data_IF_264419525403
#
_entry.id   IF_264419525403
#
_cell.length_a   1.000
_cell.length_b   1.000
_cell.length_c   1.000
_cell.angle_alpha   90.00
_cell.angle_beta   90.00
_cell.angle_gamma   90.00
#
_symmetry.space_group_name_H-M   'P 1'
#
loop_
_entity.id
_entity.type
_entity.pdbx_description
1 polymer ?
#
# COMPACT_ATOMS: atom_id res chain seq x y z
N UNK A 1 9.25 8.42 2.78
CA UNK A 1 7.84 8.97 2.21
C UNK A 1 6.79 7.96 2.76
N UNK A 2 5.41 8.69 2.26
CA UNK A 2 4.44 8.50 1.69
C UNK A 2 3.56 9.30 0.85
N UNK A 3 3.05 8.02 -0.84
CA UNK A 3 2.63 8.74 -1.23
C UNK A 3 0.98 8.72 -1.34
N UNK A 4 -0.23 9.23 -1.78
CA UNK A 4 -1.34 9.20 -1.04
C UNK A 4 -1.93 9.31 0.44
N UNK A 5 -2.51 10.72 0.95
CA UNK A 5 -2.67 10.68 1.91
C UNK A 5 -4.20 10.58 1.99
N UNK A 6 -4.83 10.14 1.79
CA UNK A 6 -5.83 9.53 1.69
C UNK A 6 -5.80 8.50 2.88
N UNK A 7 -7.32 8.00 3.09
CA UNK A 7 -7.20 6.91 4.46
C UNK A 7 -6.56 5.72 4.76
N UNK A 8 -5.99 5.56 3.56
CA UNK A 8 -4.75 4.46 3.86
C UNK A 8 -3.34 5.03 4.47
N UNK A 9 -2.93 5.67 3.30
CA UNK A 9 -1.84 6.87 4.19
C UNK A 9 -1.62 7.21 5.35
N UNK A 10 -3.23 8.25 5.53
CA UNK A 10 -3.50 8.81 6.92
C UNK A 10 -3.07 7.58 7.80
N UNK A 11 -3.80 6.45 7.59
CA UNK A 11 -3.52 5.29 8.74
C UNK A 11 -2.33 5.04 9.09
N UNK A 12 -1.71 4.70 8.03
CA UNK A 12 -0.12 4.58 7.79
C UNK A 12 0.77 5.09 8.78
N UNK A 13 0.56 6.71 8.23
CA UNK A 13 1.14 7.96 9.22
C UNK A 13 0.99 8.07 10.69
N UNK A 14 -0.71 7.52 11.26
CA UNK A 14 -0.81 7.31 12.37
C UNK A 14 -0.17 5.98 13.41
N UNK A 15 0.21 5.05 12.41
CA UNK A 15 0.87 4.07 12.86
C UNK A 15 2.11 4.42 13.71
N UNK A 16 2.90 4.90 12.69
CA UNK A 16 4.05 5.51 12.74
C UNK A 16 4.12 6.59 14.03
N UNK A 17 3.34 7.19 14.38
CA UNK A 17 2.96 8.27 15.03
C UNK A 17 2.54 7.85 16.44
N UNK A 18 1.92 6.44 16.56
CA UNK A 18 1.70 5.45 17.49
C UNK A 18 2.66 4.94 18.20
N UNK A 19 4.08 4.83 17.30
CA UNK A 19 5.55 4.33 17.94
C UNK A 19 5.10 2.87 17.70
N UNK A 20 4.39 2.46 16.39
CA UNK A 20 4.14 0.98 16.61
C UNK A 20 5.16 0.17 15.42
N UNK A 21 5.61 1.44 14.60
CA UNK A 21 7.12 1.25 13.82
C UNK A 21 8.21 1.73 14.41
N UNK A 22 9.29 0.85 14.27
CA UNK A 22 10.76 1.17 14.81
C UNK A 22 11.30 0.92 13.72
N UNK A 23 12.34 2.08 13.61
CA UNK A 23 13.81 1.99 13.02
C UNK A 23 13.29 2.58 11.49
N UNK A 24 12.47 3.31 11.78
CA UNK A 24 12.05 4.10 11.02
C UNK A 24 10.85 5.98 10.78
N UNK A 25 10.84 6.70 10.01
CA UNK A 25 10.32 8.02 10.40
C UNK A 25 9.80 7.75 9.21
N UNK A 26 8.69 9.09 9.23
CA UNK A 26 8.26 9.66 7.82
C UNK A 26 8.91 11.17 7.97
N UNK A 27 9.33 11.20 7.13
CA UNK A 27 10.62 12.82 6.83
C UNK A 27 9.70 13.44 5.15
N UNK A 28 8.20 12.94 4.55
CA UNK A 28 8.17 13.35 3.43
C UNK A 28 6.73 12.73 3.22
N UNK A 29 5.85 13.80 2.40
CA UNK A 29 4.59 12.96 2.13
C UNK A 29 3.68 13.78 1.23
N UNK A 30 3.42 13.55 -0.05
CA UNK A 30 2.72 13.35 -1.18
C UNK A 30 1.46 13.19 -1.15
N UNK A 31 1.08 13.97 -2.00
CA UNK A 31 -0.90 13.94 -2.40
C UNK A 31 -1.10 15.14 -3.41
N UNK A 32 -1.81 14.48 -4.58
CA UNK A 32 -1.91 15.86 -5.83
C UNK A 32 -3.18 16.63 -5.32
N UNK A 33 -3.84 16.40 -3.83
CA UNK A 33 -5.12 17.01 -3.56
C UNK A 33 -4.47 17.47 -2.34
N UNK A 34 -4.38 19.13 -2.46
CA UNK A 34 -3.91 19.76 -1.25
C UNK A 34 -4.45 20.03 0.22
N UNK A 35 -5.97 19.52 0.09
CA UNK A 35 -6.71 19.34 1.13
C UNK A 35 -6.19 17.86 2.26
N UNK A 36 -5.80 17.10 1.71
CA UNK A 36 -5.04 15.49 1.90
C UNK A 36 -4.41 16.10 2.86
N UNK A 37 -2.94 17.33 2.41
CA UNK A 37 -2.21 18.02 3.08
C UNK A 37 -2.24 18.24 4.25
N UNK A 38 -3.51 19.04 4.27
CA UNK A 38 -3.50 19.89 5.53
C UNK A 38 -3.45 18.95 7.25
N UNK A 39 -4.11 18.00 6.84
CA UNK A 39 -3.93 16.94 7.35
C UNK A 39 -2.49 16.45 8.42
N UNK A 40 -1.36 16.41 7.36
CA UNK A 40 -0.29 16.25 7.58
C UNK A 40 0.72 17.48 7.96
N UNK A 41 0.39 18.60 7.57
CA UNK A 41 0.76 19.63 7.83
C UNK A 41 0.30 19.92 9.77
N UNK A 42 -0.34 19.28 10.00
CA UNK A 42 -1.06 19.37 11.38
C UNK A 42 -0.38 18.29 12.41
N UNK A 43 -0.39 17.26 11.47
CA UNK A 43 0.22 16.35 12.73
C UNK A 43 1.48 15.32 11.89
N UNK A 44 2.39 15.97 11.42
CA UNK A 44 3.93 15.53 11.17
C UNK A 44 4.24 17.13 10.24
N UNK A 45 4.37 17.94 11.55
CA UNK A 45 5.23 19.22 11.15
C UNK A 45 6.32 19.09 10.60
N UNK A 46 7.36 17.95 10.96
CA UNK A 46 8.65 18.44 10.26
C UNK A 46 8.83 17.26 9.27
N UNK A 47 7.39 16.97 8.53
CA UNK A 47 7.58 16.26 6.91
C UNK A 47 7.22 17.14 6.31
N UNK A 48 8.36 16.99 4.72
CA UNK A 48 7.97 18.13 3.88
C UNK A 48 6.89 17.25 2.94
N UNK A 49 6.28 18.42 2.83
CA UNK A 49 4.58 18.18 1.60
C UNK A 49 5.01 18.71 0.56
N UNK A 50 4.45 17.75 -0.67
CA UNK A 50 5.13 17.69 -1.97
C UNK A 50 3.34 17.02 -2.61
N UNK A 51 3.40 18.19 -4.29
CA UNK A 51 2.18 18.03 -4.74
C UNK A 51 2.24 17.26 -5.70
N UNK A 52 3.09 16.42 -5.64
CA UNK A 52 3.10 15.56 -6.72
C UNK A 52 4.51 14.43 -5.98
N UNK A 53 4.22 12.95 -6.60
CA UNK A 53 4.71 11.79 -6.12
C UNK A 53 6.41 11.80 -6.65
N UNK A 54 6.53 12.21 -8.03
CA UNK A 54 7.84 12.91 -8.43
C UNK A 54 8.58 13.58 -7.90
N UNK A 55 8.27 14.75 -7.55
CA UNK A 55 8.93 15.37 -6.41
C UNK A 55 9.22 14.92 -5.14
N UNK A 56 8.44 14.26 -5.02
CA UNK A 56 8.95 13.65 -3.26
C UNK A 56 10.07 12.69 -3.54
N UNK A 57 10.00 11.63 -4.36
CA UNK A 57 10.80 10.64 -5.46
C UNK A 57 11.73 11.41 -5.45
N UNK A 58 12.15 12.71 -6.26
CA UNK A 58 13.46 13.21 -6.22
C UNK A 58 14.07 14.66 -5.82
N UNK A 59 12.85 14.63 -4.12
CA UNK A 59 13.85 15.25 -3.33
C UNK A 59 14.87 15.32 -2.43
N UNK A 60 15.13 13.98 -2.72
CA UNK A 60 16.76 13.57 -1.72
C UNK A 60 16.00 13.18 0.20
N UNK A 61 14.83 13.34 0.22
CA UNK A 61 14.54 13.45 1.63
C UNK A 61 13.58 12.21 1.91
N UNK A 62 14.14 10.81 1.42
CA UNK A 62 13.32 9.64 1.62
C UNK A 62 13.99 8.48 1.09
N UNK A 63 14.95 7.48 1.79
CA UNK A 63 14.95 6.31 1.35
C UNK A 63 13.82 4.79 0.97
N UNK A 64 12.77 5.53 1.22
CA UNK A 64 11.52 4.60 0.66
C UNK A 64 10.65 5.11 0.89
N UNK A 65 9.62 4.75 0.20
CA UNK A 65 8.12 5.04 0.37
C UNK A 65 7.22 4.09 0.71
N UNK A 66 5.65 4.52 0.59
CA UNK A 66 4.74 3.59 0.89
C UNK A 66 3.77 4.07 0.27
N UNK A 67 3.34 3.67 -1.18
CA UNK A 67 2.21 3.76 -1.86
C UNK A 67 0.94 3.67 -1.45
N UNK A 68 0.42 4.78 -1.37
CA UNK A 68 -1.32 4.43 -0.89
C UNK A 68 -2.42 5.34 -1.90
N UNK A 69 -1.87 5.30 -3.14
CA UNK A 69 -2.79 5.89 -3.97
C UNK A 69 -3.65 4.78 -4.72
N UNK A 70 -5.09 5.64 -5.25
CA UNK A 70 -5.30 4.71 -6.25
C UNK A 70 -5.11 3.44 -7.19
N UNK A 71 -5.85 2.26 -6.97
CA UNK A 71 -5.00 1.22 -7.61
C UNK A 71 -4.00 0.67 -9.14
N UNK A 72 -4.82 2.02 -9.91
CA UNK A 72 -3.92 1.86 -11.42
C UNK A 72 -2.87 2.52 -11.27
N UNK A 73 -2.48 3.61 -10.53
CA UNK A 73 -1.11 4.08 -10.40
C UNK A 73 -0.18 3.51 -10.04
N UNK A 74 -0.01 2.05 -9.30
CA UNK A 74 0.55 1.66 -8.34
C UNK A 74 1.70 0.93 -9.11
N UNK A 75 1.79 0.32 -10.21
CA UNK A 75 2.44 -0.30 -11.27
C UNK A 75 3.57 0.65 -11.58
N UNK A 76 3.36 2.05 -12.06
CA UNK A 76 4.10 2.94 -12.87
C UNK A 76 4.66 3.37 -11.71
N UNK A 77 4.18 3.73 -10.58
CA UNK A 77 4.91 4.62 -9.24
C UNK A 77 5.47 3.74 -8.78
N UNK A 78 5.59 2.63 -8.40
CA UNK A 78 6.41 1.65 -7.95
C UNK A 78 7.48 1.29 -8.84
N UNK A 79 7.35 1.20 -10.27
CA UNK A 79 8.51 1.26 -10.97
C UNK A 79 9.67 2.43 -10.97
N UNK A 80 8.98 3.58 -11.14
CA UNK A 80 9.44 5.16 -10.93
C UNK A 80 10.06 5.52 -9.54
N UNK A 81 9.48 4.97 -8.41
CA UNK A 81 10.16 5.01 -7.06
C UNK A 81 11.32 4.05 -6.59
N UNK A 82 11.55 2.63 -7.78
CA UNK A 82 12.22 1.40 -7.71
C UNK A 82 13.65 2.41 -8.68
N UNK A 83 13.11 3.13 -10.11
CA UNK A 83 13.79 3.66 -10.76
C UNK A 83 14.81 5.16 -9.71
N UNK A 84 14.37 5.69 -8.84
CA UNK A 84 14.91 6.82 -8.74
C UNK A 84 15.26 5.85 -6.99
N UNK A 85 16.22 5.24 -7.07
CA UNK A 85 16.27 4.54 -5.98
C UNK A 85 15.92 4.28 -4.72
N UNK A 86 14.81 4.16 -4.62
CA UNK A 86 13.99 4.24 -3.24
C UNK A 86 13.57 2.79 -2.71
N UNK A 87 13.41 2.43 -1.97
CA UNK A 87 12.75 0.70 -1.29
C UNK A 87 11.39 1.37 -1.01
N UNK A 88 10.54 0.44 -1.49
CA UNK A 88 8.96 0.12 -1.74
C UNK A 88 8.30 -0.66 -1.28
N UNK A 89 7.21 -0.05 -0.19
CA UNK A 89 5.81 -1.03 0.20
C UNK A 89 4.50 -0.21 -1.06
N UNK A 90 4.27 -1.04 -1.30
CA UNK A 90 3.00 -0.68 -2.25
C UNK A 90 1.75 -1.22 -1.54
N UNK A 91 0.91 -0.80 -1.46
CA UNK A 91 -0.63 -0.76 -1.38
C UNK A 91 -1.23 -1.92 -1.74
N UNK A 92 -2.28 -2.60 -1.70
CA UNK A 92 -2.71 -4.20 -2.31
C UNK A 92 -4.01 -2.71 -3.04
N UNK A 93 -4.51 -3.42 -4.18
CA UNK A 93 -3.95 -4.32 -5.04
C UNK A 93 -2.54 -4.21 -6.00
N UNK A 94 -1.93 -4.99 -6.54
CA UNK A 94 -0.74 -4.74 -6.93
C UNK A 94 -1.16 -3.90 -8.42
N UNK A 95 -2.06 -3.83 -8.74
CA UNK A 95 -2.43 -3.35 -10.22
C UNK A 95 -4.02 -4.09 -10.74
N UNK A 96 -4.35 -2.96 -11.83
CA UNK A 96 -5.91 -3.58 -12.31
C UNK A 96 -5.47 -4.12 -13.48
N UNK A 97 -4.38 -4.63 -14.27
CA UNK A 97 -3.86 -5.37 -15.37
C UNK A 97 -2.87 -6.10 -15.09
N UNK A 98 -3.06 -7.72 -15.26
CA UNK A 98 -2.26 -8.39 -15.07
C UNK A 98 -0.93 -8.28 -15.97
N UNK A 99 -0.80 -7.38 -17.07
CA UNK A 99 0.29 -7.13 -17.56
C UNK A 99 1.24 -6.16 -17.12
N UNK A 100 0.28 -5.27 -16.30
CA UNK A 100 1.21 -4.00 -16.06
C UNK A 100 2.32 -4.71 -14.59
N UNK A 101 1.09 -5.59 -14.06
CA UNK A 101 1.76 -6.01 -12.25
C UNK A 101 3.24 -6.87 -13.01
N UNK A 102 2.75 -7.91 -13.69
CA UNK A 102 3.70 -8.50 -14.54
C UNK A 102 5.14 -7.82 -14.80
N UNK A 103 5.25 -6.79 -15.54
CA UNK A 103 5.65 -5.93 -16.04
C UNK A 103 6.62 -4.82 -15.00
N UNK A 104 5.52 -4.40 -13.99
CA UNK A 104 6.30 -4.02 -12.83
C UNK A 104 7.26 -4.97 -11.85
N UNK A 105 6.70 -6.07 -11.59
CA UNK A 105 7.52 -7.16 -11.07
C UNK A 105 9.02 -7.75 -11.75
N UNK A 106 8.79 -7.87 -13.08
CA UNK A 106 9.83 -8.48 -13.98
C UNK A 106 11.15 -6.92 -13.80
N UNK A 107 10.50 -5.46 -13.50
CA UNK A 107 11.17 -4.24 -13.59
C UNK A 107 12.09 -4.46 -12.45
N UNK A 108 11.41 -4.99 -11.51
CA UNK A 108 11.53 -4.95 -9.25
C UNK A 108 12.57 -5.85 -8.88
N UNK A 109 12.17 -6.77 -9.73
CA UNK A 109 13.31 -8.07 -9.64
C UNK A 109 14.80 -7.51 -10.13
N UNK A 110 15.13 -7.05 -11.30
CA UNK A 110 16.08 -6.36 -11.73
C UNK A 110 17.22 -5.03 -10.88
N UNK A 111 15.83 -4.72 -10.18
CA UNK A 111 16.37 -3.29 -9.02
C UNK A 111 16.74 -4.11 -7.51
N UNK A 112 18.30 -2.89 -7.33
CA UNK A 112 18.80 -3.27 -6.02
C UNK A 112 17.99 -2.82 -4.59
N UNK A 113 17.15 -2.63 -4.81
CA UNK A 113 16.42 -2.07 -3.92
C UNK A 113 15.07 -2.60 -3.86
N UNK A 114 14.18 -3.15 -2.20
CA UNK A 114 13.09 -3.73 -1.92
C UNK A 114 12.08 -3.22 -2.44
N UNK A 115 11.70 -4.22 -3.01
CA UNK A 115 9.78 -4.11 -3.05
C UNK A 115 9.09 -4.84 -2.24
N UNK A 116 8.18 -5.10 -1.85
CA UNK A 116 7.00 -5.12 -0.53
C UNK A 116 5.18 -4.55 -1.36
N UNK A 117 4.83 -5.79 -1.20
CA UNK A 117 3.41 -5.42 -1.49
C UNK A 117 2.46 -5.91 0.31
N UNK A 118 2.03 -4.70 0.41
CA UNK A 118 0.95 -4.63 1.69
C UNK A 118 -0.24 -5.67 2.11
N UNK A 119 0.42 -7.18 1.96
CA UNK A 119 -0.50 -8.33 1.91
C UNK A 119 -0.55 -8.63 3.56
N UNK A 120 -0.98 -7.63 4.66
CA UNK A 120 -0.82 -7.66 5.84
C UNK A 120 -1.20 -8.92 6.65
N UNK A 121 -2.72 -9.48 5.87
CA UNK A 121 -2.85 -10.55 6.37
C UNK A 121 -1.78 -11.76 6.71
N UNK A 122 -0.56 -11.87 5.79
CA UNK A 122 0.71 -12.79 5.76
C UNK A 122 1.12 -12.83 7.07
N UNK A 123 1.53 -11.64 7.27
CA UNK A 123 1.68 -11.28 8.48
C UNK A 123 0.87 -11.59 9.97
N UNK A 124 -0.36 -11.80 10.07
CA UNK A 124 -1.18 -12.18 10.87
C UNK A 124 -0.64 -13.27 11.57
N UNK A 125 -0.81 -13.47 12.87
CA UNK A 125 0.07 -14.80 14.04
C UNK A 125 -1.29 -15.62 13.58
N UNK A 126 -2.42 -15.71 13.21
CA UNK A 126 -2.98 -17.24 13.10
C UNK A 126 -2.62 -17.94 11.45
N UNK A 127 -3.02 -16.75 10.75
CA UNK A 127 -2.76 -17.16 8.77
C UNK A 127 -1.44 -17.76 8.97
N UNK A 128 -0.22 -16.97 9.88
CA UNK A 128 0.85 -17.26 9.44
C UNK A 128 1.06 -18.69 10.69
N UNK A 129 0.50 -19.35 11.74
CA UNK A 129 0.16 -20.30 11.74
C UNK A 129 -0.98 -21.27 11.18
N UNK A 130 -1.16 -21.04 10.87
CA UNK A 130 -2.04 -21.95 9.36
C UNK A 130 -1.02 -22.42 8.75
N UNK A 131 -0.47 -21.43 7.94
CA UNK A 131 0.34 -21.51 6.72
C UNK A 131 1.08 -23.02 7.49
N UNK A 132 2.22 -22.72 8.63
CA UNK A 132 3.01 -23.64 9.02
C UNK A 132 2.61 -24.90 9.14
N UNK A 133 1.38 -25.08 9.73
CA UNK A 133 -0.04 -26.55 9.55
C UNK A 133 0.18 -26.77 8.30
N UNK A 134 -0.19 -26.37 7.06
CA UNK A 134 -0.03 -26.87 5.54
C UNK A 134 1.29 -26.72 5.61
N UNK A 135 2.25 -26.32 5.38
CA UNK A 135 3.80 -26.25 4.99
C UNK A 135 3.99 -27.60 5.54
N UNK A 136 3.73 -27.89 6.57
CA UNK A 136 4.46 -29.36 7.88
C UNK A 136 4.13 -30.67 7.10
N UNK A 137 2.88 -30.22 6.46
CA UNK A 137 2.50 -31.52 5.96
C UNK A 137 1.74 -33.00 6.88
N UNK A 138 2.08 -32.61 8.46
CA UNK A 138 1.58 -33.41 9.46
C UNK A 138 0.59 -33.76 8.99
N UNK A 139 -0.70 -33.15 9.41
CA UNK A 139 -2.28 -33.51 8.96
C UNK A 139 -2.45 -34.43 7.28
N UNK A 140 -1.48 -34.13 6.57
CA UNK A 140 -1.38 -34.86 5.11
C UNK A 140 -2.03 -33.35 4.42
N UNK A 141 -2.63 -34.12 3.12
CA UNK A 141 -3.20 -33.25 1.51
C UNK A 141 -4.19 -32.65 2.33
N UNK A 142 -4.57 -31.28 1.60
CA UNK A 142 -5.40 -30.55 1.60
C UNK A 142 -6.72 -31.08 0.56
N UNK A 143 -7.69 -31.61 1.14
CA UNK A 143 -8.69 -32.16 0.18
C UNK A 143 -10.06 -31.25 0.25
N UNK A 144 -10.05 -30.01 1.08
CA UNK A 144 -11.06 -28.90 1.05
C UNK A 144 -10.90 -28.06 1.90
N UNK A 145 -10.91 -26.50 1.00
CA UNK A 145 -10.87 -25.37 1.94
C UNK A 145 -12.29 -24.52 2.09
N UNK A 146 -12.72 -24.70 3.16
CA UNK A 146 -14.06 -23.57 2.79
C UNK A 146 -13.37 -22.41 3.86
N UNK A 147 -13.81 -21.37 3.45
CA UNK A 147 -13.57 -19.81 3.69
C UNK A 147 -14.90 -18.72 3.86
N UNK A 148 -15.44 -18.78 5.06
CA UNK A 148 -16.07 -18.12 5.05
C UNK A 148 -16.26 -16.65 6.26
N UNK A 149 -16.54 -15.47 5.30
CA UNK A 149 -16.40 -14.53 6.00
C UNK A 149 -17.34 -14.18 6.25
N UNK A 150 -18.02 -13.57 7.56
CA UNK A 150 -19.88 -12.55 7.42
C UNK A 150 -19.33 -11.31 8.38
N UNK A 151 -18.39 -10.89 8.87
CA UNK A 151 -18.29 -9.66 9.95
C UNK A 151 -17.83 -8.61 8.92
N UNK A 152 -17.35 -8.24 7.71
CA UNK A 152 -16.88 -7.42 6.66
C UNK A 152 -18.33 -6.64 6.36
N UNK A 153 -18.47 -5.82 6.47
CA UNK A 153 -19.71 -4.71 6.30
C UNK A 153 -18.68 -3.18 6.08
N UNK A 154 -18.92 -3.14 5.05
CA UNK A 154 -19.40 -1.61 4.69
C UNK A 154 -20.40 -0.60 4.60
N UNK A 155 -20.24 0.81 5.29
CA UNK A 155 -21.37 1.35 5.19
C UNK A 155 -21.10 2.56 4.04
N UNK A 156 -22.16 2.90 3.79
CA UNK A 156 -22.54 4.15 2.55
C UNK A 156 -21.63 4.96 2.78
N UNK A 157 -21.31 5.56 3.68
CA UNK A 157 -19.95 6.50 4.19
C UNK A 157 -18.88 6.33 3.25
N UNK A 158 -18.66 4.85 3.67
CA UNK A 158 -17.37 4.37 2.96
C UNK A 158 -17.36 4.43 1.42
N UNK A 159 -18.41 4.06 0.84
CA UNK A 159 -18.26 4.50 -0.90
C UNK A 159 -18.60 5.92 -1.30
N UNK A 160 -19.00 6.27 -0.51
CA UNK A 160 -19.01 7.91 -0.53
C UNK A 160 -17.45 8.96 0.01
N UNK A 161 -16.72 8.05 0.64
CA UNK A 161 -15.55 8.54 0.62
C UNK A 161 -14.40 8.84 0.08
N UNK A 162 -14.72 8.31 -1.23
CA UNK A 162 -13.85 9.17 -2.28
C UNK A 162 -14.70 8.31 -3.76
N UNK A 163 -14.64 9.76 -4.60
CA UNK A 163 -15.45 9.40 -5.97
C UNK A 163 -15.01 8.50 -6.69
N UNK A 164 -14.16 7.42 -6.66
CA UNK A 164 -13.09 5.99 -7.75
C UNK A 164 -14.57 4.98 -6.76
N UNK A 165 -14.46 4.85 -5.87
CA UNK A 165 -14.78 3.28 -4.90
C UNK A 165 -16.56 2.89 -5.66
N UNK A 166 -16.21 1.74 -5.82
CA UNK A 166 -17.10 0.77 -6.19
C UNK A 166 -17.96 1.30 -7.69
N UNK A 167 -16.73 1.87 -8.43
CA UNK A 167 -17.27 1.59 -9.94
C UNK A 167 -15.94 1.65 -10.60
N UNK A 168 -16.11 0.45 -11.81
CA UNK A 168 -15.50 -0.11 -12.24
C UNK A 168 -14.11 0.84 -12.88
N UNK A 169 -14.01 1.89 -13.32
CA UNK A 169 -13.08 3.00 -14.15
C UNK A 169 -12.37 3.16 -12.39
N UNK A 170 -13.04 3.55 -11.82
CA UNK A 170 -12.00 3.39 -10.11
C UNK A 170 -11.30 2.48 -9.22
N UNK A 171 -11.67 1.60 -9.93
CA UNK A 171 -11.55 0.42 -8.72
C UNK A 171 -10.97 -0.87 -9.63
N UNK A 172 -11.22 -1.20 -11.00
CA UNK A 172 -10.89 -2.04 -11.97
C UNK A 172 -11.60 -3.59 -12.14
N UNK A 173 -12.54 -3.57 -11.22
CA UNK A 173 -12.81 -4.92 -10.87
C UNK A 173 -12.73 -5.01 -8.79
N UNK A 174 -13.38 -6.67 -8.71
CA UNK A 174 -12.69 -6.59 -7.33
C UNK A 174 -13.84 -7.96 -7.18
N UNK A 175 -13.21 -8.50 -6.08
CA UNK A 175 -14.81 -9.75 -5.32
C UNK A 175 -15.83 -8.67 -4.97
N UNK A 176 -16.87 -8.60 -5.62
CA UNK A 176 -18.43 -8.28 -4.96
C UNK A 176 -19.07 -9.04 -4.54
#
# INVERSE_FOLDING_TARGET
GIIGMGNMGSSHAKSFLAGKIRGMRITAVADSTPEKLLWSKENLPWAKAFTSAEELMESGEVDAVIICTPHYSHPELVMKALKNGLHVVSEKPAGVYTKQVREMNEFAQKQDKTFAMMFNQRTNCVYRKIKEIVDSKKYGEIRRVNWIITDWYRTQAYYNSGGWRATWVGEGGGVL
#
